data_IF_040598578717
#
_entry.id   IF_040598578717
#
_cell.length_a   1.000
_cell.length_b   1.000
_cell.length_c   1.000
_cell.angle_alpha   90.00
_cell.angle_beta   90.00
_cell.angle_gamma   90.00
#
_symmetry.space_group_name_H-M   'P 1'
#
loop_
_entity.id
_entity.type
_entity.pdbx_description
1 polymer ?
#
# COMPACT_ATOMS: atom_id res chain seq x y z
N UNK A 1 31.16 5.73 13.22
CA UNK A 1 30.34 4.71 13.05
C UNK A 1 29.56 5.12 11.71
N UNK A 2 30.24 4.73 11.08
CA UNK A 2 28.89 5.28 9.59
C UNK A 2 27.53 4.88 9.71
N UNK A 3 26.53 5.46 9.09
CA UNK A 3 25.35 4.84 9.24
C UNK A 3 25.32 3.52 8.26
N UNK A 4 26.10 3.13 7.58
CA UNK A 4 26.41 1.58 6.93
C UNK A 4 26.85 0.93 7.92
N UNK A 5 27.93 1.15 8.97
CA UNK A 5 27.87 -0.23 9.82
C UNK A 5 26.56 -0.50 10.50
N UNK A 6 25.90 0.58 11.05
CA UNK A 6 24.49 0.90 12.17
C UNK A 6 23.87 -0.32 11.25
N UNK A 7 23.59 -0.01 9.73
CA UNK A 7 22.57 -1.17 9.22
C UNK A 7 23.31 -2.21 9.25
N UNK A 8 24.44 -2.46 9.06
CA UNK A 8 25.07 -3.99 9.20
C UNK A 8 25.05 -4.82 10.44
N UNK A 9 25.16 -3.97 11.05
CA UNK A 9 24.68 -4.08 13.01
C UNK A 9 23.45 -4.46 12.68
N UNK A 10 22.38 -4.27 12.69
CA UNK A 10 20.70 -4.29 13.02
C UNK A 10 20.84 -5.30 11.54
N UNK A 11 21.87 -5.97 10.17
CA UNK A 11 21.11 -6.72 9.62
C UNK A 11 21.63 -8.21 10.58
N UNK A 12 22.53 -8.29 11.23
CA UNK A 12 23.63 -8.77 11.41
C UNK A 12 22.90 -9.45 12.93
N UNK A 13 22.34 -9.04 13.57
CA UNK A 13 21.55 -9.44 14.32
C UNK A 13 19.68 -9.50 15.08
N UNK A 14 19.47 -10.45 14.78
CA UNK A 14 18.06 -10.90 14.98
C UNK A 14 17.29 -10.96 16.06
N UNK A 15 17.81 -10.36 17.27
CA UNK A 15 16.85 -9.70 18.30
C UNK A 15 16.77 -8.52 18.54
N UNK A 16 15.19 -8.97 18.74
CA UNK A 16 14.53 -7.34 18.97
C UNK A 16 14.40 -6.06 19.62
N UNK A 17 14.98 -6.85 20.56
CA UNK A 17 15.42 -5.77 21.59
C UNK A 17 16.93 -5.09 21.24
N UNK A 18 17.83 -5.98 20.97
CA UNK A 18 19.12 -5.33 20.58
C UNK A 18 18.81 -4.12 19.50
N UNK A 19 17.61 -4.47 18.45
CA UNK A 19 17.40 -3.57 17.51
C UNK A 19 16.70 -2.12 17.73
N UNK A 20 15.70 -2.12 18.65
CA UNK A 20 15.17 -1.18 19.53
C UNK A 20 16.69 -0.57 20.65
N UNK A 21 16.77 -1.39 20.96
CA UNK A 21 18.28 -0.18 21.83
C UNK A 21 19.46 0.60 20.79
N UNK A 22 20.00 -0.44 19.63
CA UNK A 22 20.74 0.25 18.84
C UNK A 22 19.89 1.88 18.18
N UNK A 23 18.96 1.53 17.78
CA UNK A 23 18.25 2.71 17.34
C UNK A 23 17.85 3.68 18.33
N UNK A 24 17.83 3.51 19.25
CA UNK A 24 17.11 4.53 20.31
C UNK A 24 18.84 5.24 20.73
N UNK A 25 19.96 4.75 20.64
CA UNK A 25 21.27 5.14 21.04
C UNK A 25 21.66 6.26 19.45
N UNK A 26 20.55 5.71 18.53
CA UNK A 26 20.70 7.06 17.39
C UNK A 26 19.75 7.92 16.84
N UNK A 27 18.95 8.12 18.17
CA UNK A 27 17.97 9.45 17.73
C UNK A 27 18.31 10.45 17.47
N UNK A 28 19.54 10.95 17.39
CA UNK A 28 19.80 11.79 16.90
C UNK A 28 20.91 11.85 15.45
N UNK A 29 20.76 11.13 15.04
CA UNK A 29 20.68 10.34 13.42
C UNK A 29 19.99 10.87 12.36
N UNK A 30 20.21 11.90 11.68
CA UNK A 30 18.97 12.46 10.94
C UNK A 30 19.20 11.55 9.47
N UNK A 31 20.63 10.98 9.14
CA UNK A 31 20.57 10.28 7.72
C UNK A 31 20.21 8.79 8.06
N UNK A 32 20.24 8.39 9.09
CA UNK A 32 19.69 7.17 9.53
C UNK A 32 18.32 6.86 9.32
N UNK A 33 17.94 7.98 10.28
CA UNK A 33 16.10 8.35 9.97
C UNK A 33 15.95 8.38 8.68
N UNK A 34 16.73 9.37 7.81
CA UNK A 34 16.27 9.75 5.96
C UNK A 34 16.10 8.03 5.62
N UNK A 35 16.98 7.44 5.96
CA UNK A 35 17.11 6.18 5.50
C UNK A 35 15.83 5.44 5.59
N UNK A 36 15.55 5.09 6.90
CA UNK A 36 14.26 4.63 7.13
C UNK A 36 13.26 4.97 6.28
N UNK A 37 12.95 6.28 6.46
CA UNK A 37 11.88 6.94 5.81
C UNK A 37 12.28 6.48 4.10
N UNK A 38 13.11 6.95 3.43
CA UNK A 38 13.17 6.51 1.93
C UNK A 38 12.98 5.15 1.67
N UNK A 39 13.43 4.50 2.65
CA UNK A 39 12.57 2.59 1.89
C UNK A 39 12.01 2.33 2.90
N UNK A 40 10.97 2.89 4.06
CA UNK A 40 9.81 2.57 4.27
C UNK A 40 8.44 3.16 4.18
N UNK A 41 8.79 4.45 3.82
CA UNK A 41 7.63 5.07 3.57
C UNK A 41 7.14 5.09 2.38
N UNK A 42 5.47 4.38 2.31
CA UNK A 42 4.52 3.55 1.35
C UNK A 42 4.56 4.51 0.07
N UNK A 43 4.58 6.29 0.50
CA UNK A 43 4.18 7.12 -0.70
C UNK A 43 5.18 7.70 -1.21
N UNK A 44 6.77 7.30 -1.10
CA UNK A 44 7.80 7.09 -2.01
C UNK A 44 7.93 6.22 -2.91
N UNK A 45 8.02 6.71 -3.65
CA UNK A 45 8.42 5.28 -5.15
C UNK A 45 9.19 6.09 -5.76
N UNK A 46 10.20 5.09 -6.20
CA UNK A 46 11.66 5.54 -7.31
C UNK A 46 11.16 5.03 -8.85
N UNK A 47 10.50 4.10 -8.99
CA UNK A 47 9.92 3.41 -10.14
C UNK A 47 10.99 2.92 -11.21
N UNK A 48 12.26 2.64 -10.41
CA UNK A 48 13.46 1.70 -10.90
C UNK A 48 13.48 0.40 -10.20
N UNK A 49 13.04 -0.71 -10.75
CA UNK A 49 13.16 -1.85 -10.20
C UNK A 49 14.22 -2.49 -10.57
N UNK A 50 14.45 -2.61 -11.86
CA UNK A 50 15.56 -3.39 -12.89
C UNK A 50 16.82 -2.65 -13.41
N UNK A 51 17.77 -2.84 -13.09
CA UNK A 51 18.94 -1.85 -14.03
C UNK A 51 20.43 -3.21 -13.54
N UNK A 52 21.44 -2.53 -14.33
CA UNK A 52 22.26 -3.38 -14.57
C UNK A 52 23.57 -3.10 -13.23
N UNK A 53 23.67 -3.70 -12.14
CA UNK A 53 24.43 -3.43 -11.08
C UNK A 53 26.12 -3.18 -11.56
N UNK A 54 26.63 -2.20 -11.70
CA UNK A 54 28.36 -1.87 -12.26
C UNK A 54 29.09 -2.49 -11.00
N UNK A 55 30.77 -2.50 -11.73
CA UNK A 55 31.39 -2.89 -10.51
C UNK A 55 31.76 -2.36 -9.04
N UNK A 56 32.09 -2.71 -7.95
CA UNK A 56 31.97 -1.44 -6.77
C UNK A 56 33.58 -1.05 -6.71
N UNK A 57 34.18 -0.38 -7.29
CA UNK A 57 35.34 0.50 -7.37
C UNK A 57 35.26 1.66 -6.71
N UNK A 58 34.00 2.25 -5.71
CA UNK A 58 34.50 3.53 -5.10
C UNK A 58 35.02 3.61 -3.91
N UNK A 59 35.52 4.29 -3.29
CA UNK A 59 36.50 4.66 -1.98
C UNK A 59 35.64 6.15 -1.51
N UNK A 60 34.64 6.10 -1.12
CA UNK A 60 34.00 7.39 -0.53
C UNK A 60 33.62 7.49 0.38
N UNK A 61 33.29 8.13 1.34
CA UNK A 61 33.22 7.75 2.65
C UNK A 61 31.37 7.78 2.68
N UNK A 62 31.23 6.78 3.34
CA UNK A 62 29.90 5.85 3.67
C UNK A 62 28.63 6.92 3.89
N UNK A 63 28.35 7.88 4.89
CA UNK A 63 27.60 9.05 4.97
C UNK A 63 27.31 9.83 3.94
N UNK A 64 28.39 10.46 3.00
CA UNK A 64 28.48 11.38 2.30
C UNK A 64 28.23 10.72 1.11
N UNK A 65 28.58 9.56 0.39
CA UNK A 65 27.36 8.74 -0.37
C UNK A 65 26.15 8.60 -0.35
N UNK A 66 25.90 8.25 0.65
CA UNK A 66 24.22 7.72 1.68
C UNK A 66 23.82 8.83 1.21
N UNK A 67 23.79 10.09 1.62
CA UNK A 67 23.32 11.43 1.36
C UNK A 67 23.06 11.61 0.02
N UNK A 68 23.92 12.16 -0.55
CA UNK A 68 24.02 12.50 -1.95
C UNK A 68 22.76 11.29 -2.72
N UNK A 69 23.48 10.38 -2.45
CA UNK A 69 22.23 8.73 -3.02
C UNK A 69 20.65 9.66 -2.91
N UNK A 70 20.91 9.23 -1.56
CA UNK A 70 19.26 10.09 -0.70
C UNK A 70 18.86 11.24 -2.03
N UNK A 71 19.37 12.01 -1.69
CA UNK A 71 18.56 13.23 -2.30
C UNK A 71 18.60 13.47 -3.92
N UNK A 72 19.50 12.29 -4.56
CA UNK A 72 19.35 12.25 -6.17
C UNK A 72 18.10 11.39 -6.54
N UNK A 73 18.04 10.30 -5.68
CA UNK A 73 16.77 9.26 -5.81
C UNK A 73 15.12 9.98 -5.19
N UNK A 74 15.48 11.11 -4.29
CA UNK A 74 14.21 11.88 -4.15
C UNK A 74 13.92 12.56 -4.85
N UNK A 75 15.05 13.50 -5.20
CA UNK A 75 14.24 14.80 -6.14
C UNK A 75 14.22 14.59 -8.21
N UNK A 76 15.26 13.62 -7.80
CA UNK A 76 15.21 13.42 -9.50
C UNK A 76 13.91 11.66 -10.05
N UNK A 77 13.94 10.97 -8.79
CA UNK A 77 13.03 9.49 -9.29
C UNK A 77 11.66 9.52 -8.65
N UNK A 78 11.64 9.90 -7.38
CA UNK A 78 10.29 10.06 -6.57
C UNK A 78 9.41 11.14 -7.21
N UNK A 79 9.80 12.33 -7.58
CA UNK A 79 9.43 13.20 -8.15
C UNK A 79 8.64 13.11 -9.66
N UNK A 80 9.46 12.17 -10.27
CA UNK A 80 9.60 11.59 -11.60
C UNK A 80 10.19 12.48 -12.31
N UNK A 81 11.09 13.68 -12.24
CA UNK A 81 11.53 14.52 -13.05
C UNK A 81 12.26 13.99 -14.21
N UNK A 82 13.22 12.43 -13.58
CA UNK A 82 13.91 11.62 -14.55
C UNK A 82 13.01 10.29 -14.42
N UNK A 83 12.04 9.67 -15.69
CA UNK A 83 11.94 8.74 -15.89
C UNK A 83 12.60 7.82 -17.01
N UNK A 84 12.29 6.25 -17.29
CA UNK A 84 12.08 5.53 -18.13
C UNK A 84 13.81 5.59 -18.52
N UNK A 85 14.36 5.26 -19.82
CA UNK A 85 15.49 4.57 -19.52
C UNK A 85 16.49 5.53 -18.66
N UNK A 86 16.79 7.12 -18.97
CA UNK A 86 17.15 8.00 -18.29
C UNK A 86 17.13 7.32 -16.80
N UNK A 87 16.04 7.29 -16.28
CA UNK A 87 16.18 6.71 -14.77
C UNK A 87 16.69 5.70 -14.65
N UNK A 88 16.90 4.87 -15.37
CA UNK A 88 17.79 3.51 -15.60
C UNK A 88 19.23 3.83 -15.42
N UNK A 89 19.42 4.46 -16.41
CA UNK A 89 20.97 5.48 -16.11
C UNK A 89 21.58 5.95 -14.82
N UNK A 90 20.63 6.99 -15.16
CA UNK A 90 20.84 7.85 -13.69
C UNK A 90 21.24 6.88 -12.31
N UNK A 91 20.15 5.55 -11.90
CA UNK A 91 20.82 4.61 -11.14
C UNK A 91 22.41 3.94 -11.11
N UNK A 92 21.91 3.38 -12.67
CA UNK A 92 23.79 2.86 -12.64
C UNK A 92 24.47 3.95 -12.82
N UNK A 93 24.66 5.06 -12.52
CA UNK A 93 25.88 5.95 -13.16
C UNK A 93 25.86 6.35 -10.97
N UNK A 94 25.09 6.48 -10.60
CA UNK A 94 25.38 6.77 -8.97
C UNK A 94 25.39 5.55 -8.19
N UNK A 95 25.68 4.12 -8.65
CA UNK A 95 26.13 3.34 -8.27
C UNK A 95 27.76 3.27 -9.27
N UNK A 96 28.43 3.63 -9.77
CA UNK A 96 29.44 3.55 -10.40
C UNK A 96 30.14 3.85 -10.01
N UNK A 97 30.80 4.95 -8.27
CA UNK A 97 31.36 4.81 -7.61
C UNK A 97 31.50 4.83 -6.13
N UNK A 98 30.18 3.69 -6.11
CA UNK A 98 30.21 3.14 -4.46
C UNK A 98 31.11 2.28 -4.42
N UNK A 99 31.42 1.82 -2.80
CA UNK A 99 31.52 0.30 -2.70
C UNK A 99 30.73 -0.85 -2.62
N UNK A 100 31.10 -1.98 -2.52
CA UNK A 100 30.36 -3.02 -2.38
C UNK A 100 29.28 -2.58 -1.18
N UNK A 101 29.59 -2.41 0.55
CA UNK A 101 28.63 -2.10 1.09
C UNK A 101 27.31 -1.25 0.69
N UNK A 102 28.40 0.35 0.19
CA UNK A 102 27.48 1.52 -0.13
C UNK A 102 26.30 0.67 -1.44
N UNK A 103 27.16 0.31 -2.22
CA UNK A 103 25.91 -0.73 -3.38
C UNK A 103 24.48 -1.45 -3.21
N UNK A 104 25.11 -2.05 -1.75
CA UNK A 104 24.17 -3.25 -1.16
C UNK A 104 23.15 -2.17 -0.52
N UNK A 105 23.36 -1.49 0.15
CA UNK A 105 22.25 -0.32 0.83
C UNK A 105 21.83 0.40 0.22
N UNK A 106 22.21 1.12 -0.65
CA UNK A 106 21.68 1.84 -1.43
C UNK A 106 20.46 1.29 -2.13
N UNK A 107 21.15 -0.19 -2.91
CA UNK A 107 19.99 -1.37 -3.57
C UNK A 107 18.90 -1.32 -2.52
N UNK A 108 19.02 -1.49 -1.36
CA UNK A 108 17.82 -1.98 -0.91
C UNK A 108 16.96 -0.96 -0.21
N UNK A 109 17.31 0.62 -0.09
CA UNK A 109 16.69 1.64 -0.31
C UNK A 109 16.26 1.85 -1.51
N UNK A 110 16.54 2.15 -2.66
CA UNK A 110 15.86 1.68 -3.49
C UNK A 110 14.73 1.03 -4.04
N UNK A 111 15.09 0.00 -3.71
CA UNK A 111 13.91 -1.55 -3.90
C UNK A 111 12.90 -1.40 -2.51
N UNK A 112 13.30 -0.18 -1.67
CA UNK A 112 12.41 -0.21 -0.33
C UNK A 112 12.10 -1.36 0.05
N UNK A 113 13.21 -2.07 0.63
CA UNK A 113 13.68 -3.45 1.21
C UNK A 113 14.87 -3.18 1.83
N UNK A 114 14.90 -2.96 3.44
CA UNK A 114 16.20 -3.39 3.86
C UNK A 114 16.80 -4.17 4.15
N UNK A 115 15.78 -4.88 4.59
CA UNK A 115 16.29 -6.33 4.89
C UNK A 115 17.07 -6.55 6.41
N UNK A 116 16.83 -5.42 7.10
CA UNK A 116 17.41 -5.50 8.65
C UNK A 116 16.52 -5.75 9.84
N UNK A 117 15.39 -6.50 9.44
CA UNK A 117 14.46 -6.71 10.47
C UNK A 117 14.09 -5.81 11.44
N UNK A 118 14.42 -4.84 10.52
CA UNK A 118 13.70 -3.17 11.56
C UNK A 118 12.25 -2.79 10.59
N UNK A 119 11.04 -3.24 11.86
CA UNK A 119 9.15 -2.53 11.21
C UNK A 119 9.57 -1.38 11.44
N UNK A 120 8.67 -0.83 10.71
CA UNK A 120 8.20 1.12 10.66
C UNK A 120 7.62 0.92 12.28
N UNK A 121 7.37 0.02 12.95
CA UNK A 121 6.60 0.28 14.29
C UNK A 121 8.12 0.62 15.72
N UNK A 122 8.57 -0.40 14.71
CA UNK A 122 10.15 0.15 15.91
C UNK A 122 11.07 1.34 15.24
N UNK A 123 10.91 2.03 14.20
CA UNK A 123 11.36 3.09 13.87
C UNK A 123 10.04 4.27 14.22
N UNK A 124 9.18 4.22 14.51
CA UNK A 124 8.22 4.81 14.81
C UNK A 124 8.49 5.17 16.60
N UNK A 125 8.81 4.28 16.92
CA UNK A 125 9.10 4.72 18.51
C UNK A 125 10.13 5.09 18.74
N UNK A 126 11.03 5.16 17.79
CA UNK A 126 12.35 5.93 18.21
C UNK A 126 12.34 7.50 17.49
N UNK A 127 11.71 7.59 15.96
CA UNK A 127 11.24 8.64 15.51
C UNK A 127 9.48 8.95 15.20
N UNK A 128 8.73 9.07 16.28
CA UNK A 128 7.52 9.17 16.12
C UNK A 128 7.16 9.71 14.56
N UNK A 129 6.70 9.02 14.04
CA UNK A 129 5.18 9.75 12.90
C UNK A 129 6.73 9.86 12.06
N UNK A 130 7.93 9.29 12.02
CA UNK A 130 8.82 9.19 10.84
C UNK A 130 8.25 8.40 9.56
N UNK A 131 7.92 7.48 9.90
CA UNK A 131 7.03 6.11 8.72
C UNK A 131 5.84 6.48 8.61
N UNK A 132 4.98 7.17 7.68
CA UNK A 132 3.53 7.18 8.29
C UNK A 132 3.29 6.00 7.72
N UNK A 133 2.26 5.32 8.31
CA UNK A 133 1.41 3.81 8.16
C UNK A 133 0.74 3.48 6.94
N UNK A 134 0.83 2.80 6.40
CA UNK A 134 -0.31 2.13 5.61
C UNK A 134 -1.37 1.68 6.06
N UNK A 135 -2.11 2.21 6.46
CA UNK A 135 -3.61 1.51 7.23
C UNK A 135 -4.75 1.95 6.28
N UNK A 136 -5.48 1.10 6.24
CA UNK A 136 -6.72 0.78 6.15
C UNK A 136 -7.90 1.33 6.49
N UNK A 137 -8.64 0.97 6.74
CA UNK A 137 -9.95 1.14 7.55
C UNK A 137 -10.54 -0.20 8.01
N UNK A 138 -10.57 -1.13 8.98
CA UNK A 138 -11.43 -2.51 9.11
C UNK A 138 -12.54 -2.71 9.57
N UNK A 139 -13.32 -3.34 8.83
CA UNK A 139 -14.83 -3.78 9.84
C UNK A 139 -14.40 -4.26 10.77
N UNK A 140 -15.40 -3.46 12.19
CA UNK A 140 -15.71 -4.22 13.13
C UNK A 140 -16.49 -5.58 12.89
N UNK A 141 -16.87 -6.94 14.10
CA UNK A 141 -17.97 -7.24 14.08
C UNK A 141 -19.29 -6.40 14.49
N UNK A 142 -20.24 -6.85 14.14
CA UNK A 142 -21.31 -6.20 14.91
C UNK A 142 -22.08 -7.24 16.05
N UNK A 143 -22.18 -6.70 17.40
CA UNK A 143 -22.55 -7.95 18.53
C UNK A 143 -23.82 -8.28 18.06
N UNK A 144 -23.67 -9.30 17.74
CA UNK A 144 -25.46 -10.09 17.80
C UNK A 144 -25.19 -11.24 18.65
N UNK A 145 -26.73 -11.66 18.90
CA UNK A 145 -26.80 -13.32 19.98
C UNK A 145 -28.80 -13.72 18.90
N UNK A 146 -28.21 -14.93 18.89
CA UNK A 146 -29.23 -15.78 18.67
C UNK A 146 -30.30 -16.16 19.81
N UNK A 147 -31.54 -15.98 19.57
CA UNK A 147 -32.93 -16.15 20.18
C UNK A 147 -33.59 -17.10 20.08
N UNK A 148 -33.80 -17.97 20.23
CA UNK A 148 -34.65 -19.00 19.81
C UNK A 148 -36.47 -17.99 19.65
N UNK A 149 -36.81 -18.25 18.42
CA UNK A 149 -38.68 -17.82 18.32
C UNK A 149 -38.24 -16.53 17.63
N UNK A 150 -36.98 -15.93 18.01
CA UNK A 150 -36.94 -14.28 17.33
C UNK A 150 -35.57 -13.78 16.32
N UNK A 151 -34.82 -14.90 16.26
CA UNK A 151 -33.94 -15.00 14.98
C UNK A 151 -32.28 -14.80 15.50
N UNK A 152 -32.26 -13.84 15.00
CA UNK A 152 -30.80 -12.44 15.34
C UNK A 152 -31.23 -11.59 15.87
N UNK A 153 -30.60 -11.71 17.21
CA UNK A 153 -30.83 -9.72 17.53
C UNK A 153 -29.56 -9.13 17.65
N UNK A 154 -29.62 -8.13 17.48
CA UNK A 154 -28.34 -7.00 17.65
C UNK A 154 -27.96 -6.07 18.56
N UNK A 155 -26.72 -6.44 19.48
CA UNK A 155 -27.07 -6.02 20.84
C UNK A 155 -25.97 -4.19 20.71
N UNK A 156 -25.24 -4.50 19.55
CA UNK A 156 -24.71 -2.84 19.02
C UNK A 156 -25.50 -1.76 18.73
N UNK A 157 -25.85 -0.77 19.29
CA UNK A 157 -26.64 0.83 18.87
C UNK A 157 -26.32 0.92 17.44
N UNK A 158 -27.10 1.01 16.65
CA UNK A 158 -27.26 1.33 15.09
C UNK A 158 -27.93 2.25 15.17
N UNK A 159 -27.43 3.67 14.37
CA UNK A 159 -28.20 4.82 14.38
C UNK A 159 -28.42 4.66 12.55
N UNK A 160 -29.87 4.68 12.50
CA UNK A 160 -30.80 4.53 11.04
C UNK A 160 -30.71 6.29 10.54
N UNK A 161 -30.52 6.12 9.19
CA UNK A 161 -30.30 5.02 8.39
C UNK A 161 -28.88 4.83 8.06
N UNK A 162 -28.55 3.58 7.84
CA UNK A 162 -27.13 2.98 7.90
C UNK A 162 -26.86 2.43 5.91
N UNK A 163 -26.12 2.34 5.26
CA UNK A 163 -25.67 1.80 4.23
C UNK A 163 -25.31 0.53 4.43
N UNK A 164 -25.74 -0.56 3.49
CA UNK A 164 -25.38 -2.24 3.96
C UNK A 164 -24.74 -2.56 2.15
N UNK A 165 -23.61 -2.92 2.58
CA UNK A 165 -22.87 -3.66 1.34
C UNK A 165 -22.58 -4.78 1.22
N UNK A 166 -22.51 -6.07 0.86
CA UNK A 166 -21.98 -7.15 0.76
C UNK A 166 -20.49 -7.67 0.72
N UNK A 167 -20.27 -7.89 2.15
CA UNK A 167 -18.76 -8.33 2.43
C UNK A 167 -18.50 -9.55 1.42
N UNK A 168 -17.44 -9.11 0.43
CA UNK A 168 -17.13 -9.75 -0.46
C UNK A 168 -15.37 -11.13 0.08
N UNK A 169 -15.46 -12.06 -0.20
CA UNK A 169 -14.33 -12.94 0.18
C UNK A 169 -13.51 -12.81 -1.00
N UNK A 170 -12.50 -11.98 -0.94
CA UNK A 170 -11.26 -11.82 -2.01
C UNK A 170 -10.09 -11.47 -1.52
N UNK A 171 -9.37 -10.35 -1.53
CA UNK A 171 -7.89 -9.49 -1.74
C UNK A 171 -8.06 -8.16 -1.41
N UNK A 172 -7.79 -7.79 -0.42
CA UNK A 172 -7.81 -5.84 -0.21
C UNK A 172 -6.99 -6.06 -0.79
N UNK A 173 -7.07 -4.35 -1.97
CA UNK A 173 -6.36 -3.91 -2.52
C UNK A 173 -7.06 -2.40 -2.88
N UNK A 174 -6.03 -1.40 -2.90
CA UNK A 174 -5.61 -0.42 -2.40
C UNK A 174 -5.32 0.64 -3.97
N UNK A 175 -5.62 0.55 -4.90
CA UNK A 175 -4.91 1.62 -6.12
C UNK A 175 -4.98 3.16 -6.07
N UNK A 176 -3.52 3.34 -5.63
CA UNK A 176 -3.41 5.09 -5.74
C UNK A 176 -2.61 5.28 -6.82
N UNK A 177 -3.52 5.84 -7.73
CA UNK A 177 -2.89 6.75 -9.26
C UNK A 177 -2.59 8.45 -8.53
N UNK A 178 -1.40 8.97 -9.10
CA UNK A 178 -1.05 10.10 -8.91
C UNK A 178 0.03 10.23 -9.67
N UNK A 179 0.26 11.56 -10.20
CA UNK A 179 0.94 11.75 -11.89
C UNK A 179 0.26 10.73 -12.77
N UNK A 180 -0.35 10.69 -12.70
CA UNK A 180 -0.98 9.64 -13.98
C UNK A 180 -0.73 7.84 -14.11
N UNK A 181 0.24 7.17 -12.99
CA UNK A 181 0.54 5.76 -12.84
C UNK A 181 -0.37 5.76 -11.81
N UNK A 182 -0.58 4.33 -11.79
CA UNK A 182 -0.77 3.81 -10.89
C UNK A 182 0.23 2.65 -9.52
N UNK A 183 0.04 2.38 -8.38
CA UNK A 183 0.56 2.19 -7.47
C UNK A 183 -0.79 0.84 -6.66
N UNK A 184 -0.29 0.02 -7.06
CA UNK A 184 -1.10 -1.11 -6.13
C UNK A 184 -0.95 -1.56 -4.75
N UNK A 185 -1.49 -1.54 -3.96
CA UNK A 185 -1.17 -1.98 -2.12
C UNK A 185 -1.81 -3.18 -1.97
N UNK A 186 -1.64 -4.08 -1.19
CA UNK A 186 -2.15 -5.10 -0.22
C UNK A 186 -2.55 -4.26 0.64
N UNK A 187 -3.42 -5.07 2.09
CA UNK A 187 -4.24 -4.01 3.21
C UNK A 187 -2.73 -4.18 4.22
N UNK A 188 -1.86 -4.37 3.45
CA UNK A 188 -0.41 -3.97 4.81
C UNK A 188 0.68 -3.23 3.78
N UNK A 189 -0.13 -2.68 2.69
CA UNK A 189 0.93 -1.82 2.36
C UNK A 189 2.08 -2.41 1.15
N UNK A 190 1.74 -3.56 1.00
CA UNK A 190 2.69 -4.11 0.02
C UNK A 190 2.60 -4.09 -1.22
N UNK A 191 3.65 -3.93 -1.84
CA UNK A 191 3.52 -3.36 -3.54
C UNK A 191 3.10 -4.58 -4.53
N UNK A 192 1.73 -4.62 -5.09
CA UNK A 192 1.01 -5.67 -5.83
C UNK A 192 1.36 -5.15 -7.04
N UNK A 193 2.47 -6.13 -7.98
CA UNK A 193 2.57 -6.00 -9.03
C UNK A 193 2.08 -7.57 -10.23
N UNK A 194 0.81 -8.14 -9.10
CA UNK A 194 0.28 -9.44 -10.07
C UNK A 194 -1.13 -8.98 -10.93
N UNK A 195 -1.47 -7.52 -10.96
CA UNK A 195 -2.55 -6.93 -11.31
C UNK A 195 -2.50 -6.24 -12.35
N UNK A 196 -2.03 -6.50 -13.46
CA UNK A 196 -0.96 -5.24 -14.87
C UNK A 196 -2.52 -5.15 -15.64
N UNK A 197 -3.72 -5.81 -15.44
CA UNK A 197 -4.41 -5.30 -16.54
C UNK A 197 -5.47 -4.48 -15.82
N UNK A 198 -5.61 -4.94 -14.71
CA UNK A 198 -6.62 -3.69 -13.54
C UNK A 198 -6.19 -2.68 -13.56
N UNK A 199 -4.43 -2.50 -13.33
CA UNK A 199 -3.40 -1.57 -13.12
C UNK A 199 -3.78 -0.61 -14.41
N UNK A 200 -3.81 -1.27 -15.74
CA UNK A 200 -3.69 0.02 -16.75
C UNK A 200 -5.08 0.23 -17.08
N UNK A 201 -6.30 -0.62 -16.65
CA UNK A 201 -7.26 0.12 -16.99
C UNK A 201 -7.35 1.32 -16.19
N UNK A 202 -6.89 1.41 -14.85
CA UNK A 202 -6.92 2.37 -13.77
C UNK A 202 -5.65 3.58 -14.35
N UNK A 203 -5.15 3.30 -15.22
CA UNK A 203 -4.27 4.40 -15.44
C UNK A 203 -4.71 4.87 -16.88
N UNK A 204 -5.81 4.26 -17.80
CA UNK A 204 -6.12 4.85 -18.95
C UNK A 204 -7.39 5.68 -18.81
N UNK A 205 -7.83 5.95 -17.11
CA UNK A 205 -8.96 7.22 -16.83
C UNK A 205 -8.55 8.10 -16.84
N UNK A 206 -9.17 8.98 -17.61
CA UNK A 206 -8.86 10.58 -17.51
C UNK A 206 -8.42 10.97 -16.22
N UNK A 207 -8.83 10.92 -15.37
CA UNK A 207 -8.05 11.34 -13.80
C UNK A 207 -7.12 11.16 -13.56
N UNK A 208 -6.12 11.82 -12.90
CA UNK A 208 -4.70 11.91 -12.53
C UNK A 208 -4.32 11.71 -10.65
N UNK A 209 -5.03 12.43 -9.92
CA UNK A 209 -5.01 11.49 -8.86
C UNK A 209 -6.44 11.61 -7.66
N UNK A 210 -6.54 9.84 -7.53
CA UNK A 210 -7.09 9.65 -6.80
C UNK A 210 -6.74 7.77 -5.99
N UNK A 211 -7.35 7.97 -5.30
CA UNK A 211 -7.31 6.55 -4.38
C UNK A 211 -8.61 5.55 -4.62
N UNK A 212 -8.44 4.35 -5.10
CA UNK A 212 -9.59 3.45 -5.13
C UNK A 212 -9.11 2.58 -4.01
N UNK A 213 -10.31 2.28 -2.91
CA UNK A 213 -10.07 1.15 -1.73
C UNK A 213 -11.00 0.13 -2.36
N UNK A 214 -10.66 -1.32 -2.55
CA UNK A 214 -11.36 -1.87 -2.87
C UNK A 214 -11.24 -3.52 -2.47
N UNK A 215 -11.90 -4.77 -3.18
CA UNK A 215 -11.41 -6.38 -3.09
C UNK A 215 -11.33 -6.53 -3.90
N UNK A 216 -10.44 -7.87 -5.11
CA UNK A 216 -9.96 -7.91 -5.69
C UNK A 216 -10.31 -9.60 -5.86
N UNK A 217 -11.37 -10.17 -6.56
CA UNK A 217 -11.72 -11.29 -6.71
C UNK A 217 -11.83 -11.67 -7.97
N UNK A 218 -11.35 -13.16 -7.95
CA UNK A 218 -11.51 -14.09 -9.59
C UNK A 218 -12.84 -14.81 -8.84
N UNK A 219 -13.13 -16.14 -9.11
CA UNK A 219 -13.93 -16.61 -9.46
C UNK A 219 -14.30 -17.58 -8.23
N UNK A 220 -13.19 -17.36 -7.20
CA UNK A 220 -13.15 -18.20 -5.94
C UNK A 220 -11.81 -17.54 -5.77
N UNK A 221 -12.12 -17.57 -3.60
CA UNK A 221 -10.81 -17.23 -2.96
C UNK A 221 -9.97 -17.56 -3.62
N UNK A 222 -9.58 -19.10 -4.19
CA UNK A 222 -8.54 -20.12 -4.02
C UNK A 222 -7.70 -18.61 -5.56
N UNK A 223 -8.55 -18.90 -6.24
CA UNK A 223 -7.93 -18.16 -7.39
C UNK A 223 -7.68 -17.12 -7.54
N UNK A 224 -8.27 -16.13 -6.66
CA UNK A 224 -7.64 -14.49 -6.37
C UNK A 224 -6.68 -14.67 -5.14
N UNK A 225 -6.25 -15.50 -4.52
CA UNK A 225 -4.70 -15.46 -3.87
C UNK A 225 -3.98 -16.72 -4.77
N UNK A 226 -4.10 -17.01 -5.84
CA UNK A 226 -3.34 -17.88 -6.65
C UNK A 226 -2.63 -16.18 -7.60
N UNK A 227 -3.21 -15.28 -7.49
CA UNK A 227 -3.07 -14.33 -8.51
C UNK A 227 -2.81 -13.40 -7.91
N UNK A 228 -3.29 -13.37 -6.90
CA UNK A 228 -2.96 -11.60 -5.99
C UNK A 228 -1.51 -11.40 -5.16
N UNK A 229 -1.09 -13.07 -4.63
CA UNK A 229 -0.24 -13.64 -3.67
C UNK A 229 0.99 -13.73 -4.42
N UNK A 230 1.03 -14.10 -6.23
CA UNK A 230 2.01 -15.16 -6.68
C UNK A 230 3.36 -13.92 -6.78
N UNK A 231 4.34 -14.56 -6.57
CA UNK A 231 5.84 -14.26 -6.43
C UNK A 231 6.51 -14.01 -7.83
N UNK A 232 5.27 -14.72 -8.65
CA UNK A 232 5.64 -14.93 -10.17
C UNK A 232 5.61 -13.88 -11.23
N UNK A 233 6.15 -13.02 -11.72
CA UNK A 233 5.19 -11.69 -12.78
C UNK A 233 4.48 -12.03 -13.56
N UNK A 234 3.66 -11.51 -14.05
CA UNK A 234 2.85 -12.31 -15.54
C UNK A 234 2.05 -13.58 -15.58
N UNK A 235 1.50 -13.58 -14.07
CA UNK A 235 0.19 -14.16 -14.37
C UNK A 235 -0.96 -13.66 -15.01
N UNK A 236 -1.44 -14.37 -15.48
CA UNK A 236 -3.13 -13.72 -16.03
C UNK A 236 -4.08 -13.04 -14.74
N UNK A 237 -4.45 -12.16 -15.12
CA UNK A 237 -5.46 -11.49 -14.39
C UNK A 237 -6.74 -10.92 -15.06
N UNK A 238 -6.70 -11.99 -16.11
CA UNK A 238 -7.59 -11.37 -17.03
C UNK A 238 -9.24 -11.75 -16.32
N UNK A 239 -9.27 -12.80 -15.33
CA UNK A 239 -10.45 -13.03 -14.83
C UNK A 239 -10.57 -12.36 -13.53
N UNK A 240 -9.54 -11.69 -13.14
CA UNK A 240 -10.10 -10.29 -11.70
C UNK A 240 -11.29 -9.67 -12.15
N UNK A 241 -11.77 -9.32 -11.25
CA UNK A 241 -12.38 -8.02 -10.64
C UNK A 241 -12.18 -6.98 -9.66
N UNK A 242 -11.85 -5.83 -9.99
CA UNK A 242 -11.70 -5.04 -8.59
C UNK A 242 -12.78 -4.66 -8.34
N UNK A 243 -13.50 -4.65 -7.17
CA UNK A 243 -15.14 -4.10 -6.13
C UNK A 243 -14.39 -3.10 -5.53
N UNK A 244 -14.91 -1.81 -6.16
CA UNK A 244 -14.26 -1.24 -5.15
C UNK A 244 -15.31 -0.51 -4.18
N UNK A 245 -15.32 -0.35 -2.91
CA UNK A 245 -16.41 0.43 -2.47
C UNK A 245 -16.03 1.56 -1.65
N UNK A 246 -14.55 2.52 -1.87
CA UNK A 246 -14.22 3.33 -0.81
C UNK A 246 -13.66 4.24 -1.89
N UNK A 247 -13.55 5.76 -1.97
CA UNK A 247 -12.60 6.26 -2.85
C UNK A 247 -12.14 7.82 -1.60
N UNK A 248 -11.09 8.24 -1.86
CA UNK A 248 -10.41 9.67 -1.51
C UNK A 248 -9.72 9.95 -2.71
N UNK A 249 -9.60 11.37 -2.53
CA UNK A 249 -8.57 12.25 -2.86
C UNK A 249 -7.46 11.96 -2.42
N UNK A 250 -6.14 12.21 -3.73
CA UNK A 250 -4.38 11.62 -3.07
C UNK A 250 -4.35 12.45 -2.65
N UNK A 251 -4.53 13.55 -1.72
CA UNK A 251 -4.51 14.37 -0.64
C UNK A 251 -4.88 14.10 0.20
N UNK A 252 -5.75 13.87 0.24
CA UNK A 252 -6.46 13.04 2.04
C UNK A 252 -5.83 12.01 2.56
N UNK A 253 -5.86 11.30 1.39
CA UNK A 253 -5.01 9.72 1.73
C UNK A 253 -3.75 10.17 2.28
N UNK A 254 -2.88 10.63 1.59
CA UNK A 254 -1.71 11.12 1.77
C UNK A 254 -1.30 12.08 3.05
N UNK A 255 -2.41 12.20 3.75
CA UNK A 255 -1.99 13.22 4.35
C UNK A 255 -2.98 12.64 5.87
N UNK A 256 -3.45 11.89 5.89
CA UNK A 256 -4.49 10.71 6.49
C UNK A 256 -5.97 11.39 7.02
N UNK A 257 -6.50 13.03 6.62
CA UNK A 257 -7.09 13.43 6.95
C UNK A 257 -8.56 14.04 5.78
N UNK A 258 -9.54 13.19 5.67
CA UNK A 258 -10.45 13.15 5.07
C UNK A 258 -11.60 13.73 5.13
N UNK A 259 -11.83 14.30 4.36
CA UNK A 259 -12.81 15.67 4.32
C UNK A 259 -14.09 15.27 3.96
N UNK A 260 -14.37 13.95 2.66
CA UNK A 260 -15.84 13.64 2.69
C UNK A 260 -16.20 12.56 3.36
N UNK A 261 -18.04 13.10 3.62
CA UNK A 261 -19.02 12.10 4.67
C UNK A 261 -18.92 10.90 3.00
N UNK A 262 -19.56 9.50 3.83
CA UNK A 262 -19.78 8.55 3.13
C UNK A 262 -20.41 8.55 2.03
N UNK A 263 -21.90 9.39 2.08
CA UNK A 263 -22.25 9.31 0.77
C UNK A 263 -21.76 10.10 -0.58
N UNK A 264 -20.58 10.84 -0.02
CA UNK A 264 -19.83 11.95 -1.22
C UNK A 264 -18.55 10.72 -1.90
N UNK A 265 -18.11 10.24 -1.00
CA UNK A 265 -17.12 8.98 -1.20
C UNK A 265 -17.75 8.11 -1.98
N UNK A 266 -19.06 7.68 -2.18
CA UNK A 266 -19.84 6.78 -2.71
C UNK A 266 -19.98 7.08 -4.06
N UNK A 267 -20.55 8.31 -3.75
CA UNK A 267 -20.67 9.03 -5.39
C UNK A 267 -19.60 9.30 -5.99
N UNK A 268 -18.12 9.38 -5.62
CA UNK A 268 -17.07 9.57 -5.88
C UNK A 268 -16.67 8.33 -6.52
N UNK A 269 -17.00 6.96 -5.82
CA UNK A 269 -16.75 5.44 -6.52
C UNK A 269 -17.39 5.67 -7.31
N UNK A 270 -18.66 6.00 -7.99
CA UNK A 270 -19.67 5.79 -8.69
C UNK A 270 -19.20 6.89 -9.94
N UNK A 271 -18.88 8.23 -10.30
CA UNK A 271 -18.16 8.72 -11.01
C UNK A 271 -16.43 8.16 -11.38
N UNK A 272 -15.30 7.72 -10.74
CA UNK A 272 -14.42 7.12 -11.31
C UNK A 272 -14.41 6.30 -12.05
N UNK A 273 -15.27 5.18 -11.13
CA UNK A 273 -15.67 3.47 -11.76
C UNK A 273 -16.44 3.80 -13.16
N UNK A 274 -17.21 4.80 -13.31
CA UNK A 274 -17.92 5.39 -14.87
C UNK A 274 -16.76 5.53 -15.61
N UNK A 275 -16.25 6.70 -15.00
CA UNK A 275 -14.70 6.92 -16.10
C UNK A 275 -14.17 6.00 -16.51
N UNK A 276 -13.73 4.95 -15.67
CA UNK A 276 -12.88 3.53 -16.02
C UNK A 276 -13.58 3.30 -17.58
N UNK A 277 -15.16 2.56 -17.02
CA UNK A 277 -16.13 2.05 -18.22
C UNK A 277 -15.64 0.52 -18.39
N UNK A 278 -15.31 0.17 -17.51
CA UNK A 278 -14.75 -1.46 -17.85
C UNK A 278 -15.21 -2.43 -16.86
N UNK A 279 -16.05 -3.95 -17.28
CA UNK A 279 -16.06 -4.75 -16.48
C UNK A 279 -15.47 -4.98 -15.22
N UNK A 280 -14.36 -4.84 -15.89
CA UNK A 280 -13.14 -5.75 -14.37
C UNK A 280 -12.84 -4.48 -13.27
N UNK A 281 -13.16 -3.61 -13.45
CA UNK A 281 -13.58 -2.23 -11.91
C UNK A 281 -14.72 -1.76 -11.88
N UNK A 282 -15.60 -2.21 -10.99
CA UNK A 282 -17.00 -2.56 -10.44
C UNK A 282 -17.29 -1.70 -9.55
N UNK A 283 -18.32 -0.83 -9.04
CA UNK A 283 -18.23 -0.31 -7.21
C UNK A 283 -19.17 -1.79 -6.98
N UNK A 284 -18.52 -1.82 -5.78
CA UNK A 284 -19.59 -2.21 -4.71
C UNK A 284 -21.21 -1.95 -4.54
N UNK A 285 -22.22 -3.19 -4.58
CA UNK A 285 -23.53 -2.39 -4.63
C UNK A 285 -23.85 -1.99 -3.35
N UNK A 286 -24.57 -1.08 -2.56
CA UNK A 286 -25.01 -0.77 -1.55
C UNK A 286 -26.29 -0.31 -1.38
N UNK A 287 -26.86 -0.33 -0.61
CA UNK A 287 -28.24 0.10 -0.58
C UNK A 287 -28.66 0.61 1.10
N UNK A 288 -29.27 1.34 1.41
CA UNK A 288 -29.90 2.45 2.45
C UNK A 288 -31.05 1.44 3.03
N UNK A 289 -30.77 1.14 4.19
CA UNK A 289 -31.93 0.39 5.35
C UNK A 289 -32.18 1.47 6.30
N UNK A 290 -33.50 1.53 6.71
CA UNK A 290 -33.97 2.42 7.63
C UNK A 290 -34.32 1.83 8.82
N UNK A 291 -34.08 0.83 9.07
CA UNK A 291 -34.39 -0.15 10.66
C UNK A 291 -33.80 -1.30 10.71
N UNK A 292 -33.82 -2.21 11.89
CA UNK A 292 -33.16 -3.48 12.09
C UNK A 292 -33.87 -4.19 11.35
N UNK A 293 -35.01 -4.54 11.09
CA UNK A 293 -35.41 -5.11 10.15
C UNK A 293 -34.96 -5.50 8.67
N UNK A 294 -35.04 -4.30 8.06
CA UNK A 294 -34.49 -4.17 7.06
C UNK A 294 -32.88 -4.47 6.72
N UNK A 295 -32.17 -4.10 7.83
CA UNK A 295 -30.81 -4.48 8.15
C UNK A 295 -30.44 -6.20 7.81
N UNK A 296 -31.61 -6.43 8.74
CA UNK A 296 -31.62 -8.09 8.74
C UNK A 296 -31.93 -8.77 7.29
N UNK A 297 -33.24 -8.50 6.88
CA UNK A 297 -33.24 -8.47 5.78
C UNK A 297 -31.92 -8.41 4.60
N UNK A 298 -31.44 -7.24 4.66
CA UNK A 298 -30.63 -7.21 3.87
C UNK A 298 -28.98 -8.27 4.00
N UNK A 299 -28.87 -8.47 5.28
CA UNK A 299 -27.90 -9.48 5.99
C UNK A 299 -28.17 -10.95 5.10
N UNK A 300 -29.47 -11.00 5.43
CA UNK A 300 -30.30 -12.97 4.77
C UNK A 300 -29.85 -12.76 2.86
N UNK A 301 -30.47 -11.65 2.71
CA UNK A 301 -30.52 -11.83 1.04
C UNK A 301 -28.79 -11.60 0.62
N UNK A 302 -27.67 -11.35 0.89
CA UNK A 302 -26.53 -10.95 1.01
C UNK A 302 -26.20 -12.22 1.37
N UNK A 303 -26.03 -13.09 1.97
CA UNK A 303 -25.43 -14.39 2.79
C UNK A 303 -26.26 -15.55 1.90
N UNK A 304 -27.39 -15.51 1.65
CA UNK A 304 -28.18 -16.44 0.79
C UNK A 304 -27.52 -16.11 -0.98
N UNK A 305 -26.93 -14.94 -1.28
CA UNK A 305 -26.74 -14.70 -2.67
C UNK A 305 -24.94 -15.20 -2.59
N UNK A 306 -24.52 -15.68 -1.34
CA UNK A 306 -23.30 -16.90 -1.56
C UNK A 306 -22.09 -15.73 -0.86
N UNK A 307 -22.56 -14.28 -0.46
CA UNK A 307 -21.56 -13.63 -0.01
C UNK A 307 -21.21 -14.19 1.84
N UNK A 308 -19.82 -13.38 2.20
CA UNK A 308 -19.43 -13.49 3.64
C UNK A 308 -20.55 -12.99 4.81
N UNK A 309 -21.27 -12.03 4.23
CA UNK A 309 -22.05 -11.28 5.00
C UNK A 309 -22.53 -10.38 4.79
#
# INVERSE_FOLDING_TARGET
MSTIDILEQLESNNSRLFKEELLESQVNNDLLKKVFIAAGDPYINYYVNKFKMPKAEGIGADDLVLEHFLEDIYEKLSTRVVTGNAAKDLVVSLFTDMTGPQQKWCQRILLKNLRCGVQSTTVNKVWPGAIVGFSVQLAETLSTRYEDGKGIIIEDPVMYPVRVEPKLDGLRCVAVKHNGEVTMFTRNGTVLETLPRIKSLIEAAPWDEFVLDGEVMGADWNESASVVMSHKKGKDDSNMIFHVFDALHFSDWRDQDNHLDLEDRVELVKELVGQVGNSSVVQVPGRLVSNEKELLEAYMADTDAGYEG
#
